data_IF_061538838928
#
_entry.id   IF_061538838928
#
_cell.length_a   1.000
_cell.length_b   1.000
_cell.length_c   1.000
_cell.angle_alpha   90.00
_cell.angle_beta   90.00
_cell.angle_gamma   90.00
#
_symmetry.space_group_name_H-M   'P 1'
#
loop_
_entity.id
_entity.type
_entity.pdbx_description
1 polymer ?
#
# COMPACT_ATOMS: atom_id res chain seq x y z
N UNK A 1 15.21 3.70 -10.17
CA UNK A 1 16.65 2.49 -9.35
C UNK A 1 16.94 3.20 -8.15
N UNK A 2 17.03 2.58 -7.00
CA UNK A 2 17.82 2.80 -5.51
C UNK A 2 19.33 3.46 -5.89
N UNK A 3 19.84 2.83 -6.71
CA UNK A 3 21.29 3.28 -6.52
C UNK A 3 21.76 4.56 -7.36
N UNK A 4 20.68 5.51 -7.78
CA UNK A 4 20.89 6.56 -9.22
C UNK A 4 21.37 8.21 -8.84
N UNK A 5 20.80 8.09 -7.30
CA UNK A 5 21.46 8.93 -6.50
C UNK A 5 22.97 8.80 -6.23
N UNK A 6 23.42 7.87 -5.60
CA UNK A 6 24.90 7.69 -4.91
C UNK A 6 25.87 7.39 -6.09
N UNK A 7 25.39 7.12 -7.43
CA UNK A 7 25.97 7.08 -8.54
C UNK A 7 26.62 9.01 -9.38
N UNK A 8 25.62 9.64 -8.91
CA UNK A 8 25.53 10.82 -9.37
C UNK A 8 27.21 11.60 -9.35
N UNK A 9 28.11 11.80 -7.47
CA UNK A 9 29.01 12.21 -7.71
C UNK A 9 30.44 11.61 -8.18
N UNK A 10 30.30 10.02 -8.89
CA UNK A 10 30.79 9.44 -9.49
C UNK A 10 31.03 9.53 -10.88
N UNK A 11 29.68 9.54 -11.54
CA UNK A 11 29.66 9.95 -12.70
C UNK A 11 29.75 11.71 -13.08
N UNK A 12 30.04 12.65 -12.44
CA UNK A 12 30.44 13.61 -11.96
C UNK A 12 31.81 13.48 -12.20
N UNK A 13 32.65 12.77 -11.45
CA UNK A 13 33.98 12.16 -11.13
C UNK A 13 34.50 12.25 -12.56
N UNK A 14 33.77 11.07 -13.01
CA UNK A 14 34.27 10.59 -14.21
C UNK A 14 34.23 11.38 -15.55
N UNK A 15 32.92 12.37 -15.98
CA UNK A 15 33.14 13.14 -16.48
C UNK A 15 33.89 14.49 -16.55
N UNK A 16 34.36 15.12 -15.27
CA UNK A 16 35.14 15.71 -15.34
C UNK A 16 36.80 15.45 -15.57
N UNK A 17 37.24 14.00 -15.00
CA UNK A 17 38.63 13.36 -15.66
C UNK A 17 38.09 13.70 -17.08
N UNK A 18 37.25 13.11 -17.85
CA UNK A 18 36.86 13.11 -19.61
C UNK A 18 37.61 14.74 -19.74
N UNK A 19 36.84 15.54 -19.22
CA UNK A 19 36.73 16.54 -19.51
C UNK A 19 38.07 17.30 -19.30
N UNK A 20 38.77 16.98 -18.14
CA UNK A 20 40.42 17.45 -18.10
C UNK A 20 41.23 16.64 -19.29
N UNK A 21 41.23 15.53 -19.60
CA UNK A 21 41.85 14.89 -21.04
C UNK A 21 41.63 15.09 -21.68
N UNK A 22 39.98 15.51 -22.37
CA UNK A 22 39.91 16.44 -23.60
C UNK A 22 40.85 17.71 -23.95
N UNK A 23 41.07 18.12 -22.90
CA UNK A 23 41.27 19.97 -22.92
C UNK A 23 42.84 19.47 -23.01
N UNK A 24 43.75 18.52 -22.25
CA UNK A 24 45.22 18.14 -22.36
C UNK A 24 45.34 18.10 -23.85
N UNK A 25 44.41 17.30 -24.34
CA UNK A 25 44.63 16.63 -25.99
C UNK A 25 44.59 17.84 -26.78
N UNK A 26 43.19 18.75 -26.50
CA UNK A 26 43.04 19.92 -27.40
C UNK A 26 44.36 21.39 -27.56
N UNK A 27 44.46 21.13 -25.73
CA UNK A 27 46.00 22.19 -26.19
C UNK A 27 47.15 21.64 -26.83
N UNK A 28 47.56 20.21 -27.04
CA UNK A 28 48.22 20.09 -27.45
C UNK A 28 48.54 20.10 -29.07
N UNK A 29 47.36 19.63 -29.74
CA UNK A 29 46.63 20.34 -31.21
C UNK A 29 46.70 21.69 -31.33
N UNK A 30 46.63 22.66 -30.01
CA UNK A 30 46.06 24.01 -29.92
C UNK A 30 47.14 24.52 -29.62
N UNK A 31 48.59 24.68 -29.32
CA UNK A 31 49.85 25.24 -28.15
C UNK A 31 48.82 26.33 -28.06
N UNK A 32 48.72 27.43 -29.02
CA UNK A 32 47.93 28.90 -29.34
C UNK A 32 47.19 29.23 -28.32
N UNK A 33 45.99 28.20 -27.70
CA UNK A 33 45.33 28.34 -27.25
C UNK A 33 44.75 28.82 -25.63
N UNK A 34 44.51 30.30 -25.37
CA UNK A 34 44.70 30.87 -24.34
C UNK A 34 43.51 30.07 -23.10
N UNK A 35 44.46 30.08 -21.98
CA UNK A 35 43.60 29.61 -20.77
C UNK A 35 42.25 29.61 -20.89
N UNK A 36 41.14 31.07 -21.21
CA UNK A 36 39.37 31.39 -21.33
C UNK A 36 39.29 30.10 -22.62
N UNK A 37 39.93 30.17 -23.49
CA UNK A 37 39.24 29.90 -24.69
C UNK A 37 39.27 27.80 -24.23
N UNK A 38 40.15 27.32 -23.71
CA UNK A 38 40.26 26.16 -22.70
C UNK A 38 39.26 25.58 -22.39
N UNK A 39 39.03 26.98 -21.90
CA UNK A 39 37.52 26.81 -20.07
C UNK A 39 36.04 26.07 -21.28
N UNK A 40 36.25 26.57 -22.60
CA UNK A 40 34.96 26.54 -23.62
C UNK A 40 34.85 25.47 -23.86
N UNK A 41 36.19 24.88 -24.10
CA UNK A 41 36.76 22.95 -24.65
C UNK A 41 35.71 21.99 -24.18
N UNK A 42 35.23 21.20 -24.64
CA UNK A 42 34.20 20.10 -23.85
C UNK A 42 34.38 18.90 -24.57
N UNK A 43 34.23 17.74 -24.12
CA UNK A 43 33.80 16.83 -25.22
C UNK A 43 32.32 16.74 -26.04
N UNK A 44 32.35 15.62 -27.21
CA UNK A 44 31.40 15.94 -27.89
C UNK A 44 29.83 15.21 -27.53
N UNK A 45 30.16 14.95 -25.99
CA UNK A 45 28.93 14.64 -25.51
C UNK A 45 29.18 15.30 -23.87
N UNK A 46 27.22 15.12 -22.95
CA UNK A 46 27.51 15.59 -21.77
C UNK A 46 26.86 14.65 -21.23
N UNK A 47 27.12 14.42 -19.59
CA UNK A 47 26.26 13.70 -18.58
C UNK A 47 25.11 14.15 -18.34
N UNK A 48 23.77 14.15 -18.75
CA UNK A 48 22.53 14.14 -18.14
C UNK A 48 21.77 13.61 -17.11
N UNK A 49 21.65 13.67 -15.97
CA UNK A 49 20.83 13.31 -14.97
C UNK A 49 19.29 12.92 -14.84
N UNK A 50 18.64 11.80 -15.03
CA UNK A 50 17.44 11.67 -15.01
C UNK A 50 17.06 11.17 -13.89
N UNK A 51 15.91 11.27 -13.22
CA UNK A 51 15.03 10.22 -12.47
C UNK A 51 13.66 9.83 -13.05
N UNK A 52 13.49 8.65 -12.95
CA UNK A 52 12.26 7.98 -13.52
C UNK A 52 11.38 8.07 -11.98
N UNK A 53 10.22 8.83 -12.08
CA UNK A 53 9.30 9.01 -11.46
C UNK A 53 7.76 8.32 -11.82
N UNK A 54 7.45 7.42 -10.65
CA UNK A 54 6.12 7.10 -10.70
C UNK A 54 5.13 8.07 -10.82
N UNK A 55 3.88 9.09 -11.63
CA UNK A 55 3.37 9.64 -11.22
C UNK A 55 2.23 9.04 -10.52
N UNK A 56 1.78 9.13 -9.09
CA UNK A 56 0.73 8.57 -8.37
C UNK A 56 -0.27 9.90 -8.42
N UNK A 57 -1.36 9.31 -9.04
CA UNK A 57 -2.92 10.46 -8.78
C UNK A 57 -3.17 9.95 -7.44
N UNK A 58 -3.10 11.17 -6.62
CA UNK A 58 -3.19 11.03 -4.86
C UNK A 58 -4.77 11.01 -4.60
N UNK A 59 -5.49 11.38 -5.95
CA UNK A 59 -7.03 11.58 -5.78
C UNK A 59 -7.87 10.40 -6.40
N UNK A 60 -6.60 9.68 -7.01
CA UNK A 60 -7.64 8.27 -7.53
C UNK A 60 -7.66 7.19 -6.50
N UNK A 61 -8.63 6.49 -6.04
CA UNK A 61 -8.48 5.36 -5.52
C UNK A 61 -8.88 5.79 -4.11
N UNK A 62 -9.37 6.67 -3.45
CA UNK A 62 -10.25 6.73 -1.96
C UNK A 62 -11.69 6.23 -2.30
N UNK A 63 -12.30 5.85 -3.48
CA UNK A 63 -13.79 4.83 -3.68
C UNK A 63 -13.09 4.62 -5.14
N UNK A 64 -13.59 3.16 -4.99
CA UNK A 64 -13.84 2.39 -6.53
C UNK A 64 -14.91 1.69 -6.20
N UNK A 65 -15.57 1.35 -7.50
CA UNK A 65 -16.65 0.91 -7.82
C UNK A 65 -17.97 1.58 -7.55
N UNK A 66 -17.83 3.20 -7.56
CA UNK A 66 -18.93 3.60 -7.00
C UNK A 66 -20.43 3.90 -7.78
N UNK A 67 -21.26 3.30 -6.96
CA UNK A 67 -22.52 3.30 -7.06
C UNK A 67 -23.44 4.08 -7.01
N UNK A 68 -23.00 5.31 -6.98
CA UNK A 68 -24.04 6.15 -5.49
C UNK A 68 -24.42 6.08 -4.36
N UNK A 69 -23.39 5.68 -3.53
CA UNK A 69 -23.55 4.83 -2.00
C UNK A 69 -23.67 6.11 -1.53
N UNK A 70 -24.53 6.21 -0.42
CA UNK A 70 -24.39 7.37 0.64
C UNK A 70 -23.57 7.10 2.07
N UNK A 71 -23.34 7.98 2.54
CA UNK A 71 -22.24 7.85 3.85
C UNK A 71 -23.38 7.81 4.95
N UNK A 72 -24.33 7.17 5.08
CA UNK A 72 -25.71 6.40 5.60
C UNK A 72 -25.48 4.72 5.27
N UNK A 73 -25.10 4.29 3.97
CA UNK A 73 -25.41 3.00 4.09
C UNK A 73 -24.30 2.14 4.64
N UNK A 74 -24.83 0.66 5.14
CA UNK A 74 -23.71 -0.13 5.59
C UNK A 74 -22.79 -0.50 5.25
N UNK A 75 -21.59 -0.44 6.03
CA UNK A 75 -20.22 -0.43 5.58
C UNK A 75 -19.84 -2.09 6.35
N UNK A 76 -18.85 -2.86 5.71
CA UNK A 76 -17.62 -3.73 6.02
C UNK A 76 -16.60 -3.26 6.39
N UNK A 77 -16.14 -2.98 7.15
CA UNK A 77 -14.74 -2.66 7.61
C UNK A 77 -13.56 -4.01 7.56
N UNK A 78 -13.06 -4.61 7.25
CA UNK A 78 -12.51 -5.51 7.36
C UNK A 78 -10.69 -5.44 6.79
N UNK A 79 -9.68 -6.62 7.03
CA UNK A 79 -8.48 -6.30 7.11
C UNK A 79 -8.19 -8.24 7.01
N UNK A 80 -6.75 -8.27 6.19
CA UNK A 80 -6.54 -9.68 6.19
C UNK A 80 -4.84 -9.93 6.69
N UNK A 81 -5.24 -10.88 7.45
CA UNK A 81 -3.64 -11.82 7.31
C UNK A 81 -3.34 -12.46 6.58
N UNK A 82 -1.77 -12.64 5.82
CA UNK A 82 -1.26 -13.18 4.76
C UNK A 82 0.21 -14.13 4.59
N UNK A 83 0.14 -15.15 4.02
CA UNK A 83 1.42 -15.40 3.72
C UNK A 83 2.82 -14.73 2.85
N UNK A 84 2.16 -13.74 2.61
CA UNK A 84 3.09 -12.46 1.50
C UNK A 84 2.35 -11.68 1.32
N UNK A 85 3.15 -10.98 0.27
CA UNK A 85 2.29 -9.67 -0.20
C UNK A 85 1.76 -9.67 -1.72
N UNK A 86 2.05 -10.86 -2.26
CA UNK A 86 1.57 -11.02 -3.64
C UNK A 86 0.36 -11.87 -3.31
N UNK A 87 -0.79 -11.32 -3.93
CA UNK A 87 -2.00 -12.34 -4.35
C UNK A 87 -2.00 -13.73 -5.00
N UNK A 88 -1.40 -13.86 -6.15
CA UNK A 88 -0.88 -14.76 -6.80
C UNK A 88 -0.10 -15.93 -6.14
N UNK A 89 1.13 -15.44 -5.92
CA UNK A 89 1.95 -16.65 -4.92
C UNK A 89 1.52 -16.80 -3.82
N UNK A 90 1.05 -15.66 -3.00
CA UNK A 90 0.92 -15.76 -1.19
C UNK A 90 -0.50 -16.23 -0.90
N UNK A 91 -1.23 -16.35 0.12
CA UNK A 91 -2.87 -17.15 0.38
C UNK A 91 -2.94 -16.22 2.24
N UNK A 92 -3.95 -16.49 2.08
CA UNK A 92 -5.12 -15.47 3.40
C UNK A 92 -4.65 -16.68 4.15
N UNK A 93 -4.77 -15.68 5.36
CA UNK A 93 -4.50 -16.72 6.60
C UNK A 93 -5.27 -16.32 7.93
N UNK A 94 -5.91 -15.17 7.76
CA UNK A 94 -7.02 -14.87 8.29
C UNK A 94 -7.41 -13.21 8.18
N UNK A 95 -9.20 -13.78 8.28
CA UNK A 95 -10.03 -12.71 7.80
C UNK A 95 -10.62 -12.16 8.58
N UNK A 96 -10.25 -10.67 9.30
CA UNK A 96 -11.69 -9.81 10.35
C UNK A 96 -11.95 -8.91 10.04
N UNK A 97 -13.54 -8.98 10.45
CA UNK A 97 -14.02 -7.82 9.73
C UNK A 97 -14.98 -7.45 10.40
N UNK A 98 -16.35 -6.36 10.74
CA UNK A 98 -16.52 -5.78 11.61
C UNK A 98 -17.63 -4.83 9.86
N UNK A 99 -19.22 -4.82 10.74
CA UNK A 99 -19.70 -4.65 10.16
C UNK A 99 -20.43 -3.48 10.75
N UNK A 100 -20.62 -2.03 9.97
CA UNK A 100 -20.65 -0.91 10.65
C UNK A 100 -22.38 -0.24 10.02
N UNK A 101 -22.99 -0.13 11.10
CA UNK A 101 -24.15 0.85 10.69
C UNK A 101 -24.55 1.72 11.69
N UNK A 102 -25.44 2.78 11.23
CA UNK A 102 -25.51 4.29 12.03
C UNK A 102 -24.42 4.33 12.65
N UNK A 103 -23.00 4.60 12.33
CA UNK A 103 -21.75 4.95 13.06
C UNK A 103 -21.18 3.58 13.67
N UNK A 104 -22.14 2.64 14.03
CA UNK A 104 -21.87 1.47 15.18
C UNK A 104 -21.81 0.47 14.65
N UNK A 105 -20.32 -0.73 15.31
CA UNK A 105 -20.45 -1.95 15.04
C UNK A 105 -21.32 -2.76 15.83
N UNK A 106 -22.48 -3.23 14.35
CA UNK A 106 -23.17 -4.47 15.09
C UNK A 106 -22.55 -5.16 14.78
N UNK A 107 -21.76 -5.66 13.62
CA UNK A 107 -21.52 -7.36 13.71
C UNK A 107 -19.84 -7.71 13.63
N UNK A 108 -19.47 -8.50 13.67
CA UNK A 108 -18.32 -9.49 14.00
C UNK A 108 -17.99 -10.58 12.80
N UNK A 109 -16.84 -10.48 12.11
CA UNK A 109 -16.76 -11.42 11.51
C UNK A 109 -15.15 -11.78 11.68
N UNK A 110 -14.46 -13.34 11.77
CA UNK A 110 -13.27 -13.46 12.87
C UNK A 110 -13.00 -14.79 12.24
N UNK A 111 -11.89 -15.38 10.84
CA UNK A 111 -11.88 -16.23 10.96
C UNK A 111 -10.37 -16.56 10.67
N UNK A 112 -9.67 -17.68 11.02
CA UNK A 112 -8.50 -18.42 10.44
C UNK A 112 -8.77 -18.62 9.35
N UNK A 113 -8.11 -18.93 8.17
CA UNK A 113 -8.09 -20.09 7.39
C UNK A 113 -6.97 -20.16 6.50
N UNK A 114 -7.18 -21.88 6.44
CA UNK A 114 -5.70 -22.73 6.11
C UNK A 114 -5.23 -22.56 5.09
N UNK A 115 -3.99 -22.09 4.75
CA UNK A 115 -3.44 -21.58 3.60
C UNK A 115 -3.03 -22.87 3.08
N UNK A 116 -2.93 -23.91 3.05
CA UNK A 116 -2.88 -25.29 2.51
C UNK A 116 -1.01 -25.02 2.49
N UNK A 117 -0.41 -24.07 2.93
CA UNK A 117 0.88 -23.70 2.67
C UNK A 117 1.57 -23.63 3.67
N UNK A 118 3.09 -24.08 4.05
CA UNK A 118 3.59 -23.29 5.36
C UNK A 118 3.56 -22.03 5.59
N UNK A 119 3.39 -21.63 6.57
CA UNK A 119 3.73 -19.89 7.07
C UNK A 119 4.94 -19.70 7.44
N UNK A 120 5.91 -18.72 6.51
CA UNK A 120 7.19 -18.35 6.60
C UNK A 120 6.99 -17.69 8.10
N UNK A 121 8.50 -18.24 8.49
CA UNK A 121 8.56 -17.49 9.92
C UNK A 121 9.01 -16.25 9.98
N UNK A 122 8.71 -15.08 8.92
CA UNK A 122 8.92 -13.49 8.67
C UNK A 122 7.18 -13.46 9.17
N UNK A 123 6.20 -13.95 8.38
CA UNK A 123 5.13 -13.81 8.99
C UNK A 123 4.54 -13.93 10.43
N UNK A 124 4.95 -15.14 10.70
CA UNK A 124 4.63 -15.31 12.00
C UNK A 124 5.11 -14.56 12.94
N UNK A 125 6.51 -14.09 13.16
CA UNK A 125 6.92 -13.62 13.82
C UNK A 125 6.04 -11.81 13.72
N UNK A 126 5.47 -11.84 12.53
CA UNK A 126 4.75 -10.46 12.25
C UNK A 126 3.31 -9.73 13.02
N UNK A 127 2.57 -11.51 12.98
CA UNK A 127 1.25 -12.10 12.66
C UNK A 127 0.76 -12.40 14.00
N UNK A 128 2.00 -13.44 14.86
CA UNK A 128 1.82 -13.80 15.77
C UNK A 128 1.16 -15.44 14.84
N UNK A 129 0.75 -15.44 14.03
CA UNK A 129 -0.14 -16.66 13.56
C UNK A 129 0.75 -17.67 13.02
N UNK A 130 0.62 -18.86 13.21
CA UNK A 130 1.27 -19.97 13.26
C UNK A 130 0.88 -21.30 12.10
N UNK A 131 1.21 -22.51 11.75
CA UNK A 131 0.67 -22.94 10.93
C UNK A 131 -0.24 -24.50 12.24
N UNK A 132 -0.33 -24.25 13.03
CA UNK A 132 -1.03 -25.43 14.20
C UNK A 132 -2.34 -24.22 14.56
N UNK A 133 -2.11 -23.23 14.53
CA UNK A 133 -3.31 -22.30 14.44
C UNK A 133 -4.35 -22.25 13.58
N UNK A 134 -3.58 -22.72 12.17
CA UNK A 134 -4.31 -22.64 11.12
C UNK A 134 -4.88 -23.90 10.14
N UNK A 135 -3.98 -25.08 10.85
CA UNK A 135 -4.20 -26.87 10.33
C UNK A 135 -5.33 -27.05 10.52
N UNK A 136 -6.46 -27.00 11.44
CA UNK A 136 -7.46 -27.34 11.50
C UNK A 136 -8.30 -26.11 10.87
N UNK A 137 -8.19 -25.07 10.22
CA UNK A 137 -9.08 -24.15 9.92
C UNK A 137 -9.83 -24.10 8.66
N UNK A 138 -10.89 -24.04 8.54
CA UNK A 138 -11.49 -23.81 6.86
C UNK A 138 -10.12 -23.31 6.10
N UNK A 139 -10.98 -24.03 4.44
CA UNK A 139 -10.09 -23.44 3.35
C UNK A 139 -10.64 -22.24 2.74
N UNK A 140 -9.61 -21.29 1.98
CA UNK A 140 -10.46 -20.06 1.40
C UNK A 140 -11.72 -20.61 0.46
N UNK A 141 -11.79 -21.62 0.03
CA UNK A 141 -12.92 -22.01 -0.91
C UNK A 141 -14.10 -21.77 0.26
N UNK A 142 -14.03 -22.39 1.03
CA UNK A 142 -15.06 -22.74 2.76
C UNK A 142 -15.19 -21.03 3.09
N UNK A 143 -14.16 -20.47 3.17
CA UNK A 143 -14.32 -19.16 3.82
C UNK A 143 -14.62 -17.68 3.24
N UNK A 144 -14.63 -18.06 2.00
CA UNK A 144 -14.53 -16.90 1.39
C UNK A 144 -15.94 -16.73 0.75
N UNK A 145 -16.84 -17.62 0.78
CA UNK A 145 -18.44 -17.32 0.34
C UNK A 145 -19.36 -17.12 1.89
N UNK A 146 -18.56 -17.20 2.74
CA UNK A 146 -19.15 -16.31 4.07
C UNK A 146 -19.28 -15.23 4.60
N UNK A 147 -17.63 -14.64 4.18
CA UNK A 147 -17.29 -13.25 3.56
C UNK A 147 -18.19 -12.56 3.46
N UNK A 148 -18.66 -12.91 1.55
CA UNK A 148 -18.99 -12.79 0.96
C UNK A 148 -20.68 -12.01 1.29
N UNK A 149 -21.16 -13.37 1.62
CA UNK A 149 -22.25 -12.97 2.02
C UNK A 149 -22.66 -11.82 3.23
N UNK A 150 -21.54 -12.41 4.56
CA UNK A 150 -20.86 -11.07 5.83
C UNK A 150 -21.29 -9.87 4.99
N UNK A 151 -20.47 -9.68 3.57
CA UNK A 151 -20.34 -8.40 3.57
C UNK A 151 -21.98 -7.37 2.21
N UNK A 152 -22.87 -8.37 2.11
CA UNK A 152 -24.09 -8.55 0.56
C UNK A 152 -24.53 -7.03 1.70
N UNK A 153 -24.78 -6.27 0.66
CA UNK A 153 -25.29 -5.06 0.47
C UNK A 153 -24.38 -3.90 0.97
N UNK A 154 -23.53 -3.85 1.85
CA UNK A 154 -22.62 -3.13 2.22
C UNK A 154 -21.58 -2.30 1.10
N UNK A 155 -20.55 -1.21 1.77
CA UNK A 155 -19.50 -0.78 1.20
C UNK A 155 -17.92 -1.55 1.78
N UNK A 156 -17.59 -1.44 1.34
CA UNK A 156 -16.42 -2.67 1.69
C UNK A 156 -15.40 -1.20 1.84
N UNK A 157 -14.84 -1.70 3.40
CA UNK A 157 -13.62 -0.53 4.07
C UNK A 157 -12.43 -1.39 4.16
N UNK A 158 -11.34 -0.69 3.91
CA UNK A 158 -10.02 -1.28 4.45
C UNK A 158 -8.73 -0.28 4.87
N UNK A 159 -7.91 -0.43 5.72
CA UNK A 159 -7.18 0.44 5.61
C UNK A 159 -5.60 0.09 4.24
N UNK A 160 -5.02 0.89 3.23
CA UNK A 160 -4.57 0.43 2.82
C UNK A 160 -5.38 -0.78 1.31
N UNK A 161 -6.66 -0.26 1.34
CA UNK A 161 -7.59 -1.60 1.11
C UNK A 161 -7.35 -2.12 -0.65
N UNK A 162 -6.14 -1.72 -1.31
CA UNK A 162 -5.50 -1.90 -2.60
C UNK A 162 -5.09 -3.36 -2.37
N UNK A 163 -3.97 -3.52 -0.84
CA UNK A 163 -3.85 -4.79 -0.67
C UNK A 163 -4.89 -5.55 -0.62
N UNK A 164 -5.49 -5.79 0.77
CA UNK A 164 -6.74 -6.70 0.86
C UNK A 164 -8.00 -7.07 -0.32
N UNK A 165 -7.87 -5.81 -0.99
CA UNK A 165 -9.02 -6.25 -1.91
C UNK A 165 -8.15 -7.35 -3.44
N UNK A 166 -6.89 -6.99 -3.28
CA UNK A 166 -6.60 -7.61 -4.44
C UNK A 166 -6.38 -9.04 -4.15
N UNK A 167 -6.24 -9.53 -3.00
CA UNK A 167 -6.69 -10.80 -2.33
C UNK A 167 -8.27 -11.26 -2.71
N UNK A 168 -8.70 -10.61 -1.97
CA UNK A 168 -10.61 -11.17 -2.35
C UNK A 168 -10.69 -11.42 -3.68
N UNK A 169 -10.35 -10.21 -4.37
CA UNK A 169 -10.33 -10.24 -6.08
C UNK A 169 -9.50 -11.30 -6.49
N UNK A 170 -8.63 -11.70 -6.38
CA UNK A 170 -7.93 -13.04 -6.69
C UNK A 170 -8.18 -14.15 -6.65
N UNK A 171 -8.59 -14.12 -5.20
CA UNK A 171 -9.45 -15.78 -4.86
C UNK A 171 -10.96 -15.45 -5.63
N UNK A 172 -11.92 -14.34 -5.34
CA UNK A 172 -13.13 -14.37 -6.33
C UNK A 172 -12.38 -15.26 -7.51
N UNK A 173 -11.89 -14.81 -8.29
CA UNK A 173 -10.92 -15.08 -10.01
C UNK A 173 -11.22 -16.10 -9.67
N UNK A 174 -10.14 -17.33 -9.05
CA UNK A 174 -9.78 -18.51 -9.02
C UNK A 174 -11.06 -19.47 -8.83
N UNK A 175 -12.09 -19.05 -7.69
CA UNK A 175 -13.15 -19.87 -7.33
C UNK A 175 -14.28 -19.32 -8.54
N UNK A 176 -13.89 -18.68 -9.44
CA UNK A 176 -14.58 -18.71 -10.40
C UNK A 176 -16.19 -17.79 -10.59
N UNK A 177 -15.91 -16.74 -8.96
CA UNK A 177 -16.79 -16.10 -8.36
C UNK A 177 -17.12 -14.58 -9.27
N UNK A 178 -18.15 -13.91 -9.86
CA UNK A 178 -18.38 -13.16 -10.34
C UNK A 178 -18.82 -11.79 -9.18
N UNK A 179 -18.06 -10.71 -9.43
CA UNK A 179 -18.44 -10.14 -8.49
C UNK A 179 -17.91 -8.62 -8.55
N UNK A 180 -18.81 -7.66 -8.30
CA UNK A 180 -18.08 -6.49 -8.45
C UNK A 180 -18.18 -5.62 -7.05
N UNK A 181 -16.88 -5.35 -6.30
CA UNK A 181 -17.12 -4.43 -5.70
C UNK A 181 -16.69 -3.16 -5.28
N UNK A 182 -17.55 -2.29 -4.77
CA UNK A 182 -17.23 -1.02 -4.35
C UNK A 182 -16.51 -0.95 -2.82
N UNK A 183 -15.48 -0.21 -2.35
CA UNK A 183 -14.61 -0.17 -1.36
C UNK A 183 -13.92 1.25 -1.38
N UNK A 184 -13.46 1.69 -0.21
CA UNK A 184 -13.26 3.02 0.30
C UNK A 184 -12.01 2.39 1.05
N UNK A 185 -10.68 3.20 0.92
CA UNK A 185 -9.52 3.13 1.47
C UNK A 185 -8.98 4.60 2.31
N UNK A 186 -9.28 4.02 3.52
CA UNK A 186 -8.99 4.80 4.91
C UNK A 186 -7.67 5.42 4.47
N UNK A 187 -6.63 4.81 3.83
CA UNK A 187 -5.20 6.02 3.69
C UNK A 187 -5.75 6.81 2.87
N UNK A 188 -6.61 6.64 1.96
CA UNK A 188 -6.78 8.18 0.89
C UNK A 188 -7.59 9.11 1.78
N UNK A 189 -8.55 8.76 2.68
CA UNK A 189 -9.45 9.57 3.09
C UNK A 189 -8.16 10.41 4.10
N UNK A 190 -7.28 9.42 5.25
CA UNK A 190 -6.77 9.88 5.65
C UNK A 190 -5.33 10.86 5.23
N UNK A 191 -5.02 10.84 4.03
CA UNK A 191 -4.74 11.85 3.44
C UNK A 191 -5.34 13.17 3.38
N UNK A 192 -6.65 13.25 2.68
CA UNK A 192 -6.96 13.98 2.78
C UNK A 192 -7.49 14.81 4.12
N UNK A 193 -8.39 14.08 5.04
CA UNK A 193 -8.77 14.98 6.12
C UNK A 193 -7.47 15.03 7.04
N UNK A 194 -6.55 14.98 7.51
CA UNK A 194 -5.65 14.62 8.02
C UNK A 194 -3.94 15.41 7.70
N UNK A 195 -4.31 16.21 7.14
CA UNK A 195 -2.68 16.96 6.37
C UNK A 195 -1.94 17.07 6.62
N UNK A 196 -1.61 17.31 7.99
CA UNK A 196 -0.84 17.84 9.19
C UNK A 196 0.14 16.05 9.26
N UNK A 197 -0.53 15.13 8.92
CA UNK A 197 0.29 13.57 9.01
C UNK A 197 1.37 13.43 8.24
N UNK A 198 2.64 13.08 8.86
CA UNK A 198 3.62 12.91 7.77
C UNK A 198 3.41 11.05 7.10
N UNK A 199 2.88 10.35 7.84
CA UNK A 199 2.52 8.67 7.88
C UNK A 199 1.34 8.44 8.34
N UNK A 200 0.73 7.31 7.62
CA UNK A 200 -0.27 7.00 7.30
C UNK A 200 -0.61 6.10 7.48
N UNK A 201 -0.05 4.97 8.67
CA UNK A 201 -0.11 3.74 9.40
C UNK A 201 -1.31 3.61 9.87
N UNK A 202 -2.17 2.62 10.34
CA UNK A 202 -2.83 2.70 11.09
C UNK A 202 -2.77 2.99 12.69
N UNK A 203 -1.54 2.70 13.50
CA UNK A 203 -1.13 3.02 13.95
C UNK A 203 -1.26 4.69 14.56
N UNK A 204 -0.74 4.92 13.05
CA UNK A 204 -0.30 6.60 13.59
C UNK A 204 -1.60 7.34 13.41
N UNK A 205 -2.70 6.90 12.31
CA UNK A 205 -3.81 7.48 12.11
C UNK A 205 -4.95 7.01 13.31
N UNK A 206 -4.83 6.31 14.09
CA UNK A 206 -5.42 5.82 15.42
C UNK A 206 -4.73 7.08 16.78
N UNK A 207 -3.81 6.85 16.45
CA UNK A 207 -3.32 8.02 17.84
C UNK A 207 -3.62 8.98 17.38
N UNK A 208 -3.55 9.85 16.52
CA UNK A 208 -3.99 11.24 15.58
C UNK A 208 -5.30 11.34 16.00
N UNK A 209 -6.32 10.20 16.00
CA UNK A 209 -7.83 10.18 16.71
C UNK A 209 -7.98 10.01 17.68
N UNK A 210 -7.00 9.69 18.46
CA UNK A 210 -6.77 9.55 19.71
C UNK A 210 -8.19 8.00 20.16
N UNK A 211 -7.63 7.34 18.84
CA UNK A 211 -8.54 5.87 18.93
C UNK A 211 -7.41 4.74 19.31
N UNK A 212 -7.83 4.20 20.31
CA UNK A 212 -7.12 2.58 20.64
C UNK A 212 -7.01 1.96 19.90
N UNK A 213 -6.02 1.33 19.56
CA UNK A 213 -5.28 0.10 18.96
C UNK A 213 -4.74 -0.97 19.83
N UNK A 214 -5.79 -2.04 20.00
CA UNK A 214 -5.66 -3.45 20.68
C UNK A 214 -5.26 -4.04 20.03
N UNK A 215 -4.46 -5.15 20.25
CA UNK A 215 -4.03 -6.46 19.65
C UNK A 215 -3.73 -5.89 17.91
N UNK A 216 -2.75 -5.37 18.10
CA UNK A 216 -2.41 -5.20 16.47
C UNK A 216 -1.75 -6.15 16.21
N UNK A 217 -2.09 -6.42 14.82
CA UNK A 217 -1.55 -7.93 13.87
C UNK A 217 -2.27 -9.13 14.44
N UNK A 218 -3.57 -8.15 14.57
CA UNK A 218 -5.07 -9.21 14.49
C UNK A 218 -5.93 -8.65 13.42
N UNK A 219 -6.35 -9.37 12.33
CA UNK A 219 -7.17 -8.70 11.69
C UNK A 219 -8.44 -8.46 12.01
N UNK A 220 -9.47 -9.20 13.04
CA UNK A 220 -10.59 -8.50 13.55
C UNK A 220 -10.12 -7.08 14.36
N UNK A 221 -9.07 -6.72 15.20
CA UNK A 221 -8.53 -5.99 15.70
C UNK A 221 -8.60 -4.66 15.04
N UNK A 222 -7.34 -4.62 14.01
CA UNK A 222 -7.11 -3.69 13.29
C UNK A 222 -8.65 -3.31 12.13
N UNK A 223 -9.17 -4.20 12.01
CA UNK A 223 -10.45 -4.03 11.22
C UNK A 223 -11.33 -3.19 11.98
N UNK A 224 -12.08 -3.84 13.41
CA UNK A 224 -12.49 -2.50 14.31
C UNK A 224 -11.53 -1.01 14.72
N UNK A 225 -11.16 -1.35 14.97
CA UNK A 225 -9.55 0.07 14.95
C UNK A 225 -10.03 0.87 13.52
N UNK A 226 -9.66 0.35 12.43
CA UNK A 226 -10.38 1.35 10.96
C UNK A 226 -11.41 1.14 10.82
N UNK A 227 -12.76 1.16 11.54
CA UNK A 227 -13.58 1.02 11.30
C UNK A 227 -13.75 2.53 12.87
N UNK A 228 -13.40 2.47 13.53
CA UNK A 228 -13.60 3.58 14.35
C UNK A 228 -12.90 4.73 13.72
N UNK A 229 -12.03 4.79 12.90
CA UNK A 229 -11.14 5.74 12.24
C UNK A 229 -11.98 6.15 11.21
N UNK A 230 -12.95 5.19 10.11
CA UNK A 230 -13.85 5.43 9.10
C UNK A 230 -14.99 6.16 9.43
N UNK A 231 -15.27 6.03 10.62
CA UNK A 231 -16.95 6.50 11.18
C UNK A 231 -16.69 7.75 11.74
N UNK A 232 -15.54 8.17 12.21
CA UNK A 232 -14.90 9.61 12.44
C UNK A 232 -14.46 10.73 11.60
N UNK A 233 -13.87 9.85 10.55
CA UNK A 233 -14.19 10.52 8.51
C UNK A 233 -15.43 10.59 8.18
N UNK A 234 -16.32 10.19 8.25
CA UNK A 234 -17.86 10.20 8.67
C UNK A 234 -18.32 11.28 8.22
N UNK A 235 -18.08 11.37 9.82
CA UNK A 235 -18.60 12.43 10.40
C UNK A 235 -17.86 13.94 10.39
N UNK A 236 -16.32 14.06 10.11
CA UNK A 236 -15.81 15.18 9.42
C UNK A 236 -16.45 15.37 8.42
N UNK A 237 -16.59 14.48 7.21
CA UNK A 237 -17.07 14.60 5.95
C UNK A 237 -18.24 15.35 5.91
N UNK A 238 -19.05 15.27 6.70
CA UNK A 238 -20.36 15.89 7.30
C UNK A 238 -20.35 17.43 7.66
N UNK A 239 -19.41 17.61 8.58
CA UNK A 239 -19.44 19.37 8.95
C UNK A 239 -18.71 19.95 7.76
#
# INVERSE_FOLDING_TARGET
DHGVVQSFPEANHAYDDIVSDYRKQYQKDHPEATKDEMKQVYPPFKVIYGVEAYLVDDVKGMVTGSRGQSLDDPYVVFDIETTGFSPVANRIIEIGAVRVEEGSIVDRFSVFVNPQVPIPFKIEQLTGINDSMVVDAETIEEVLPKFLEFSKGAVMVAHNAGFDMSFIIENCKRLGIEQDFTYVDTVGLARMLLPGLNRFKLDTVAKALNISLLNHHRAVDDAACTAEIFVKFIKMCKE
#
